data_IF_097982548338
#
_entry.id   IF_097982548338
#
_cell.length_a   1.000
_cell.length_b   1.000
_cell.length_c   1.000
_cell.angle_alpha   90.00
_cell.angle_beta   90.00
_cell.angle_gamma   90.00
#
_symmetry.space_group_name_H-M   'P 1'
#
loop_
_entity.id
_entity.type
_entity.pdbx_description
1 polymer ?
#
# COMPACT_ATOMS: atom_id res chain seq x y z
N UNK A 1 -18.96 -13.74 16.24
CA UNK A 1 -17.82 -14.05 15.50
C UNK A 1 -16.59 -12.49 15.54
N UNK A 2 -17.41 -11.35 15.50
CA UNK A 2 -16.33 -10.60 15.67
C UNK A 2 -15.04 -10.06 16.72
N UNK A 3 -15.49 -10.63 18.00
CA UNK A 3 -14.18 -10.90 18.76
C UNK A 3 -13.27 -11.82 18.82
N UNK A 4 -13.66 -12.93 17.73
CA UNK A 4 -12.69 -14.14 16.53
C UNK A 4 -11.99 -13.23 15.92
N UNK A 5 -12.59 -12.73 14.70
CA UNK A 5 -12.09 -11.93 13.94
C UNK A 5 -10.68 -11.15 14.36
N UNK A 6 -11.23 -9.87 15.30
CA UNK A 6 -10.58 -8.96 15.50
C UNK A 6 -9.21 -9.49 16.45
N UNK A 7 -9.29 -10.61 17.35
CA UNK A 7 -8.24 -10.97 18.10
C UNK A 7 -7.35 -11.78 16.78
N UNK A 8 -7.82 -12.57 15.66
CA UNK A 8 -6.63 -12.68 14.56
C UNK A 8 -5.75 -12.37 13.57
N UNK A 9 -6.84 -10.58 14.01
CA UNK A 9 -5.79 -9.61 13.02
C UNK A 9 -4.81 -9.01 13.82
N UNK A 10 -5.41 -9.41 15.54
CA UNK A 10 -4.41 -8.56 16.11
C UNK A 10 -3.43 -9.14 16.76
N UNK A 11 -3.52 -10.27 16.11
CA UNK A 11 -2.25 -11.85 16.48
C UNK A 11 -1.80 -11.67 15.18
N UNK A 12 -2.12 -11.20 14.10
CA UNK A 12 -1.39 -11.47 13.06
C UNK A 12 -0.08 -10.20 13.05
N UNK A 13 -0.89 -8.49 13.43
CA UNK A 13 -0.14 -7.74 13.33
C UNK A 13 0.94 -7.48 14.69
N UNK A 14 0.41 -8.43 15.77
CA UNK A 14 1.86 -8.81 16.98
C UNK A 14 2.95 -9.25 16.07
N UNK A 15 2.72 -10.55 15.56
CA UNK A 15 3.41 -11.68 14.87
C UNK A 15 4.31 -10.75 13.44
N UNK A 16 3.62 -9.92 13.21
CA UNK A 16 4.60 -9.01 12.03
C UNK A 16 5.49 -7.99 12.54
N UNK A 17 4.98 -7.25 13.63
CA UNK A 17 6.06 -6.47 14.20
C UNK A 17 6.77 -7.00 14.66
N UNK A 18 6.45 -8.51 15.44
CA UNK A 18 8.08 -9.08 15.92
C UNK A 18 8.96 -9.53 15.62
N UNK A 19 8.25 -10.12 13.88
CA UNK A 19 9.52 -10.72 13.07
C UNK A 19 10.60 -10.45 12.72
N UNK A 20 11.75 -10.89 12.85
CA UNK A 20 13.24 -10.29 12.50
C UNK A 20 14.24 -11.85 11.93
N UNK A 21 15.66 -11.02 11.93
CA UNK A 21 16.75 -11.80 11.99
C UNK A 21 16.57 -12.37 10.28
N UNK A 22 17.38 -13.38 10.24
CA UNK A 22 17.86 -14.07 9.12
C UNK A 22 16.67 -14.20 7.46
N UNK A 23 15.72 -14.44 8.23
CA UNK A 23 14.53 -15.31 7.46
C UNK A 23 13.11 -14.35 7.57
N UNK A 24 13.28 -13.08 8.00
CA UNK A 24 12.38 -12.39 8.27
C UNK A 24 11.44 -11.78 7.07
N UNK A 25 12.15 -12.07 5.43
CA UNK A 25 11.09 -11.90 4.45
C UNK A 25 10.32 -13.45 4.41
N UNK A 26 10.83 -14.48 4.82
CA UNK A 26 9.97 -15.23 4.56
C UNK A 26 8.67 -15.44 5.56
N UNK A 27 9.46 -15.29 6.61
CA UNK A 27 8.07 -15.11 7.86
C UNK A 27 6.93 -14.27 7.65
N UNK A 28 7.64 -12.54 7.06
CA UNK A 28 6.47 -11.90 6.66
C UNK A 28 5.54 -12.43 5.22
N UNK A 29 6.55 -13.41 4.46
CA UNK A 29 4.90 -13.71 3.51
C UNK A 29 4.52 -14.59 3.79
N UNK A 30 4.84 -15.57 4.69
CA UNK A 30 3.75 -16.33 5.31
C UNK A 30 2.44 -15.66 6.19
N UNK A 31 2.96 -14.43 6.83
CA UNK A 31 1.91 -13.79 7.38
C UNK A 31 0.94 -13.25 6.43
N UNK A 32 1.54 -12.91 5.31
CA UNK A 32 1.12 -11.72 4.33
C UNK A 32 -0.01 -13.27 3.64
N UNK A 33 0.49 -14.57 3.44
CA UNK A 33 -0.54 -15.73 3.27
C UNK A 33 -1.39 -15.82 3.94
N UNK A 34 -1.15 -15.74 5.35
CA UNK A 34 -2.41 -15.81 6.40
C UNK A 34 -3.09 -14.99 6.08
N UNK A 35 -3.03 -13.52 6.04
CA UNK A 35 -3.74 -12.79 5.83
C UNK A 35 -4.34 -12.70 4.60
N UNK A 36 -4.11 -12.94 3.63
CA UNK A 36 -5.46 -13.33 2.10
C UNK A 36 -5.94 -14.68 2.71
N UNK A 37 -5.33 -15.69 3.57
CA UNK A 37 -6.58 -16.65 3.50
C UNK A 37 -7.66 -16.13 4.91
N UNK A 38 -7.30 -15.32 5.89
CA UNK A 38 -8.01 -14.80 6.37
C UNK A 38 -9.41 -14.00 6.05
N UNK A 39 -8.89 -13.31 4.98
CA UNK A 39 -9.83 -12.35 4.00
C UNK A 39 -10.56 -13.50 3.17
N UNK A 40 -10.51 -14.40 2.57
CA UNK A 40 -11.46 -15.62 2.11
C UNK A 40 -12.53 -16.47 3.18
N UNK A 41 -12.16 -16.38 4.41
CA UNK A 41 -12.37 -17.06 5.40
C UNK A 41 -13.60 -15.77 5.84
N UNK A 42 -13.73 -14.52 5.71
CA UNK A 42 -14.92 -13.68 5.81
C UNK A 42 -15.42 -13.43 4.89
N UNK A 43 -16.81 -12.76 4.87
CA UNK A 43 -17.45 -13.04 3.96
C UNK A 43 -17.80 -11.07 3.26
N UNK A 44 -16.69 -10.88 2.37
CA UNK A 44 -16.06 -9.38 1.94
C UNK A 44 -15.27 -8.81 3.44
N UNK A 45 -14.87 -7.45 2.63
CA UNK A 45 -13.71 -6.70 3.69
C UNK A 45 -14.25 -6.04 4.66
N UNK A 46 -14.26 -6.58 6.43
CA UNK A 46 -14.45 -5.88 7.12
C UNK A 46 -14.01 -4.99 7.76
N UNK A 47 -14.20 -4.24 8.79
CA UNK A 47 -13.73 -2.92 9.16
C UNK A 47 -12.79 -3.09 9.94
N UNK A 48 -12.16 -4.64 10.90
CA UNK A 48 -11.30 -5.25 11.34
C UNK A 48 -10.59 -5.22 10.15
N UNK A 49 -10.57 -5.57 9.28
CA UNK A 49 -9.51 -5.79 7.67
C UNK A 49 -9.05 -4.30 7.77
N UNK A 50 -9.36 -3.79 7.67
CA UNK A 50 -9.41 -1.86 7.49
C UNK A 50 -8.49 -1.89 8.41
N UNK A 51 -8.64 -1.52 9.45
CA UNK A 51 -7.85 -1.04 10.91
C UNK A 51 -7.13 -1.80 10.68
N UNK A 52 -6.89 -3.07 10.44
CA UNK A 52 -4.93 -3.96 10.72
C UNK A 52 -4.26 -3.26 9.49
N UNK A 53 -4.95 -3.35 8.04
CA UNK A 53 -4.09 -2.22 7.39
C UNK A 53 -4.08 -1.29 7.40
N UNK A 54 -5.14 -0.01 8.04
CA UNK A 54 -4.64 1.47 8.37
C UNK A 54 -3.23 0.92 9.72
N UNK A 55 -3.42 -0.36 10.77
CA UNK A 55 -2.47 -0.16 11.24
C UNK A 55 -1.08 -0.64 10.79
N UNK A 56 -1.04 -1.44 9.62
CA UNK A 56 0.34 -2.04 8.69
C UNK A 56 0.60 -0.40 8.50
N UNK A 57 0.27 0.04 7.36
CA UNK A 57 0.32 1.56 6.68
C UNK A 57 0.82 2.68 7.49
N UNK A 58 0.48 2.86 8.71
CA UNK A 58 1.25 3.90 9.73
C UNK A 58 2.02 3.32 10.96
N UNK A 59 2.69 2.10 10.89
CA UNK A 59 3.55 1.96 11.75
C UNK A 59 4.88 2.07 10.60
N UNK A 60 5.60 3.38 11.04
CA UNK A 60 7.32 2.98 10.64
C UNK A 60 7.45 1.74 10.50
N UNK A 61 7.97 1.03 11.48
CA UNK A 61 8.29 -0.33 11.94
C UNK A 61 8.76 -1.21 10.64
N UNK A 62 7.34 -1.14 10.41
CA UNK A 62 7.10 -2.14 9.11
C UNK A 62 7.26 -1.70 7.55
N UNK A 63 7.30 -0.08 7.43
CA UNK A 63 7.72 0.39 5.92
C UNK A 63 8.64 -0.08 5.32
N UNK A 64 9.62 -0.16 6.29
CA UNK A 64 10.80 -0.54 5.57
C UNK A 64 11.45 -2.28 5.67
N UNK A 65 10.55 -3.10 6.46
CA UNK A 65 10.67 -4.26 6.79
C UNK A 65 10.49 -5.34 5.81
N UNK A 66 11.91 -6.30 4.91
CA UNK A 66 11.77 -6.65 4.62
C UNK A 66 10.52 -7.71 4.01
N UNK A 67 9.93 -7.59 3.13
CA UNK A 67 9.02 -8.96 2.61
C UNK A 67 7.61 -8.13 2.46
N UNK A 68 7.61 -7.08 3.30
CA UNK A 68 6.19 -6.13 3.73
C UNK A 68 5.72 -5.62 1.88
N UNK A 69 6.57 -5.49 0.60
CA UNK A 69 5.77 -5.64 -0.16
C UNK A 69 4.81 -6.37 -0.97
N UNK A 70 5.17 -7.97 -0.47
CA UNK A 70 4.48 -9.30 -0.29
C UNK A 70 3.14 -8.62 0.11
N UNK A 71 2.62 -8.06 1.41
CA UNK A 71 1.70 -7.38 2.15
C UNK A 71 0.90 -6.54 1.36
N UNK A 72 1.65 -5.60 1.22
CA UNK A 72 1.07 -4.39 -0.15
C UNK A 72 0.58 -4.99 -1.16
N UNK A 73 0.98 -6.34 -2.17
CA UNK A 73 0.13 -6.54 -3.07
C UNK A 73 -1.00 -7.17 -2.49
N UNK A 74 -0.67 -8.33 -1.75
CA UNK A 74 -2.16 -8.99 -1.57
C UNK A 74 -3.07 -8.05 -0.69
N UNK A 75 -3.27 -6.73 -0.26
CA UNK A 75 -4.27 -6.05 0.53
C UNK A 75 -4.63 -5.31 -0.99
N UNK A 76 -4.11 -4.94 -2.04
CA UNK A 76 -4.48 -4.78 -3.19
C UNK A 76 -5.35 -5.15 -3.63
N UNK A 77 -5.49 -6.77 -3.94
CA UNK A 77 -6.57 -7.61 -4.26
C UNK A 77 -7.93 -7.59 -3.83
N UNK A 78 -7.53 -7.17 -2.82
CA UNK A 78 -9.82 -6.92 -2.19
C UNK A 78 -9.95 -5.53 -2.44
N UNK A 79 -9.20 -4.59 -2.64
CA UNK A 79 -9.32 -3.32 -3.25
C UNK A 79 -10.87 -3.20 -3.72
N UNK A 80 -11.21 -3.91 -4.71
CA UNK A 80 -12.31 -3.68 -5.24
C UNK A 80 -14.06 -3.95 -4.34
N UNK A 81 -13.63 -4.84 -3.22
CA UNK A 81 -14.47 -5.37 -2.52
C UNK A 81 -14.41 -3.65 -1.16
N UNK A 82 -13.90 -2.86 -0.93
CA UNK A 82 -13.88 -1.91 0.00
C UNK A 82 -14.62 -0.69 -0.51
N UNK A 83 -15.58 -0.19 0.42
CA UNK A 83 -16.31 1.03 0.48
C UNK A 83 -15.46 2.15 -0.16
N UNK A 84 -15.49 3.40 -0.62
CA UNK A 84 -15.22 4.91 -0.83
C UNK A 84 -14.65 5.14 0.84
N UNK A 85 -15.70 5.06 1.51
CA UNK A 85 -14.67 5.49 3.20
C UNK A 85 -13.62 5.08 3.57
N UNK A 86 -13.83 3.40 3.51
CA UNK A 86 -12.38 2.20 3.73
C UNK A 86 -11.14 2.73 2.73
N UNK A 87 -11.43 3.19 1.75
CA UNK A 87 -10.47 3.57 0.82
C UNK A 87 -10.03 5.05 1.23
N UNK A 88 -10.50 5.83 1.26
CA UNK A 88 -10.37 7.08 1.41
C UNK A 88 -9.34 6.99 3.29
N UNK A 89 -10.00 6.11 4.12
CA UNK A 89 -8.92 6.02 5.45
C UNK A 89 -7.40 5.51 4.78
N UNK A 90 -7.35 4.34 4.10
CA UNK A 90 -6.28 4.02 3.50
C UNK A 90 -5.18 5.04 2.96
N UNK A 91 -6.04 5.37 1.83
CA UNK A 91 -5.57 6.75 1.11
C UNK A 91 -4.56 7.80 2.09
N UNK A 92 -5.30 8.24 3.00
CA UNK A 92 -4.94 9.01 3.93
C UNK A 92 -3.70 8.43 4.88
N UNK A 93 -4.09 7.18 4.96
CA UNK A 93 -2.27 6.60 5.75
C UNK A 93 -1.55 6.58 4.85
N UNK A 94 -1.29 6.48 3.97
CA UNK A 94 -0.69 6.01 2.78
C UNK A 94 -0.10 7.48 2.45
N UNK A 95 -0.50 8.90 2.48
CA UNK A 95 -0.26 10.11 2.63
C UNK A 95 0.52 10.78 3.34
N UNK A 96 0.24 10.15 4.22
CA UNK A 96 0.77 10.84 5.92
C UNK A 96 2.29 10.00 5.91
N UNK A 97 2.27 8.65 5.52
CA UNK A 97 3.40 7.73 5.72
C UNK A 97 4.15 7.64 4.73
N UNK A 98 4.15 7.71 3.70
CA UNK A 98 5.10 7.46 2.60
C UNK A 98 6.07 7.80 2.74
N UNK A 99 6.31 9.75 2.95
CA UNK A 99 7.74 10.36 2.95
C UNK A 99 8.95 9.72 3.74
N UNK A 100 8.45 8.32 4.78
CA UNK A 100 9.38 7.67 5.74
C UNK A 100 9.44 6.48 4.90
N UNK A 101 8.96 5.84 4.06
CA UNK A 101 9.61 4.65 3.36
C UNK A 101 10.50 4.67 2.09
N UNK A 102 11.42 3.94 2.55
CA UNK A 102 12.93 3.85 1.65
C UNK A 102 13.21 2.48 1.24
N UNK A 103 12.11 1.32 1.62
CA UNK A 103 12.73 -0.14 1.29
C UNK A 103 12.09 0.16 -0.45
N UNK A 104 13.07 -0.27 -1.18
CA UNK A 104 12.60 -0.44 -2.80
C UNK A 104 11.35 -0.90 -3.16
N UNK A 105 11.31 -2.48 -2.81
CA UNK A 105 10.09 -3.03 -2.92
C UNK A 105 8.83 -2.52 -2.35
N UNK A 106 8.77 -2.36 -1.11
CA UNK A 106 7.62 -1.74 -0.75
C UNK A 106 7.59 -0.28 -1.17
N UNK A 107 8.30 0.32 -1.69
CA UNK A 107 7.66 1.40 -2.43
C UNK A 107 7.09 1.30 -3.89
N UNK A 108 7.63 0.66 -4.45
CA UNK A 108 7.02 -0.08 -5.96
C UNK A 108 5.91 -0.50 -5.34
N UNK A 109 5.91 -2.01 -4.79
CA UNK A 109 4.63 -2.25 -4.26
C UNK A 109 3.12 -1.16 -4.06
N UNK A 110 3.94 -0.01 -3.32
CA UNK A 110 2.67 1.16 -3.10
C UNK A 110 2.83 1.72 -4.02
N UNK A 111 3.48 2.07 -4.83
CA UNK A 111 3.33 2.71 -6.21
C UNK A 111 1.79 2.23 -6.84
N UNK A 112 2.27 0.78 -7.26
CA UNK A 112 1.09 -0.05 -8.11
C UNK A 112 0.00 -0.12 -7.35
N UNK A 113 -0.09 -0.68 -6.25
CA UNK A 113 -1.48 -0.45 -5.15
C UNK A 113 -2.14 0.59 -5.65
N UNK A 114 -1.21 1.97 -5.23
CA UNK A 114 -2.09 3.46 -5.55
C UNK A 114 -2.26 3.62 -7.12
N UNK A 115 -1.58 3.26 -8.03
CA UNK A 115 -2.13 3.43 -8.90
C UNK A 115 -3.31 2.35 -10.18
N UNK A 116 -3.09 1.48 -9.19
CA UNK A 116 -4.21 0.20 -9.62
C UNK A 116 -5.56 0.08 -8.96
N UNK A 117 -5.72 1.13 -8.05
CA UNK A 117 -6.96 0.30 -6.98
C UNK A 117 -7.48 1.87 -6.84
N UNK A 118 -6.83 3.16 -6.74
CA UNK A 118 -7.25 4.58 -6.73
C UNK A 118 -7.61 5.05 -8.39
N UNK A 119 -8.82 5.86 -8.03
CA UNK A 119 -9.18 7.04 -9.49
C UNK A 119 -8.20 7.28 -9.78
N UNK A 120 -8.23 7.69 -11.14
CA UNK A 120 -6.96 8.46 -11.63
C UNK A 120 -6.43 9.48 -10.92
N UNK A 121 -7.68 10.66 -10.26
CA UNK A 121 -7.61 11.76 -9.76
C UNK A 121 -7.10 11.81 -8.41
N UNK A 122 -7.43 11.00 -7.62
CA UNK A 122 -6.40 10.42 -6.07
C UNK A 122 -5.36 9.98 -6.60
N UNK A 123 -4.99 9.29 -7.77
CA UNK A 123 -3.51 8.84 -7.57
C UNK A 123 -2.73 9.20 -8.06
N UNK A 124 -3.18 10.65 -8.78
CA UNK A 124 -2.35 11.67 -10.10
C UNK A 124 -2.07 13.03 -8.35
N UNK A 125 -2.93 12.84 -7.21
CA UNK A 125 -2.74 13.63 -6.33
C UNK A 125 -2.07 13.22 -5.51
N UNK A 126 -1.98 11.87 -4.87
CA UNK A 126 -1.09 11.03 -4.26
C UNK A 126 0.30 11.22 -4.35
N UNK A 127 0.52 10.91 -6.07
CA UNK A 127 2.19 10.90 -6.45
C UNK A 127 2.18 12.64 -6.34
N UNK A 128 1.68 13.45 -6.94
CA UNK A 128 2.08 14.85 -6.27
C UNK A 128 2.33 15.81 -5.33
N UNK A 129 1.75 15.38 -4.13
CA UNK A 129 1.64 15.64 -2.85
C UNK A 129 2.97 14.73 -2.28
N UNK A 130 3.41 13.51 -2.41
CA UNK A 130 4.50 12.95 -1.88
C UNK A 130 5.90 12.95 -2.87
N UNK A 131 5.72 13.18 -3.83
CA UNK A 131 7.30 13.18 -4.54
C UNK A 131 8.12 14.07 -4.17
N UNK A 132 7.97 15.48 -3.80
CA UNK A 132 9.00 16.13 -3.13
C UNK A 132 9.58 16.04 -1.64
N UNK A 133 8.93 15.01 -0.83
CA UNK A 133 8.84 14.41 0.22
C UNK A 133 9.99 13.48 0.05
N UNK A 134 9.23 12.31 -0.64
CA UNK A 134 10.13 11.03 -0.79
C UNK A 134 10.99 11.00 -0.27
N UNK A 135 11.47 9.98 0.07
CA UNK A 135 12.92 9.36 -0.26
C UNK A 135 13.23 9.11 -1.97
N UNK A 136 14.89 8.98 -1.52
CA UNK A 136 15.16 8.12 -3.29
C UNK A 136 14.27 7.39 -3.72
N UNK A 137 13.87 6.17 -2.91
CA UNK A 137 13.97 4.90 -3.20
C UNK A 137 12.28 5.09 -3.62
N UNK A 138 11.65 5.88 -2.29
CA UNK A 138 10.08 7.07 -2.78
C UNK A 138 9.90 7.12 -3.88
N UNK A 139 10.75 7.94 -4.56
CA UNK A 139 10.31 8.60 -5.86
C UNK A 139 10.07 7.38 -7.02
N UNK A 140 11.29 6.38 -6.75
CA UNK A 140 11.28 5.83 -7.61
C UNK A 140 9.98 4.35 -7.57
N UNK A 141 9.27 4.13 -6.13
CA UNK A 141 7.67 3.76 -6.07
C UNK A 141 6.67 4.77 -7.02
N UNK A 142 6.97 5.92 -6.51
CA UNK A 142 6.02 7.30 -7.25
C UNK A 142 6.16 7.06 -8.87
N UNK A 143 7.37 6.76 -9.42
CA UNK A 143 7.83 7.00 -10.73
C UNK A 143 6.79 5.61 -11.67
N UNK A 144 7.21 4.63 -10.87
CA UNK A 144 6.52 3.23 -11.41
C UNK A 144 4.46 3.13 -11.41
N UNK A 145 4.41 3.89 -10.35
CA UNK A 145 2.75 4.23 -10.46
C UNK A 145 2.47 5.59 -11.58
N UNK A 146 3.25 6.34 -11.56
CA UNK A 146 2.84 7.28 -13.02
C UNK A 146 3.08 6.27 -14.16
N UNK A 147 3.95 5.48 -14.03
CA UNK A 147 4.42 4.78 -15.44
C UNK A 147 2.65 3.83 -15.60
N UNK A 148 2.47 3.21 -14.88
CA UNK A 148 1.36 2.12 -14.83
C UNK A 148 -0.06 2.96 -15.06
N UNK A 149 -0.01 4.74 -14.54
CA UNK A 149 -1.06 5.33 -15.08
C UNK A 149 -1.08 5.78 -16.61
N UNK A 150 0.26 6.32 -17.07
CA UNK A 150 0.33 6.64 -17.89
C UNK A 150 0.08 5.31 -19.45
N UNK A 151 0.67 4.11 -18.86
CA UNK A 151 0.15 3.16 -19.86
C UNK A 151 -1.21 2.72 -19.91
N UNK A 152 -2.14 2.86 -19.11
CA UNK A 152 -3.76 2.77 -18.55
C UNK A 152 -4.57 3.91 -19.58
N UNK A 153 -3.93 5.27 -19.65
CA UNK A 153 -4.09 6.00 -20.46
C UNK A 153 -3.88 6.33 -22.12
N UNK A 154 -2.92 5.36 -22.24
CA UNK A 154 -2.39 5.65 -23.73
C UNK A 154 -2.03 6.56 -24.41
N UNK A 155 -2.86 7.47 -24.78
CA UNK A 155 -2.76 8.77 -26.19
C UNK A 155 -3.05 10.30 -25.24
N UNK A 156 -3.54 10.19 -23.87
CA UNK A 156 -4.17 11.11 -23.36
C UNK A 156 -2.95 11.92 -22.73
N UNK A 157 -3.19 13.12 -23.59
CA UNK A 157 -1.71 13.87 -23.65
C UNK A 157 -1.93 14.90 -22.79
N UNK A 158 -3.30 15.62 -21.84
CA UNK A 158 -3.15 15.83 -20.33
C UNK A 158 -2.19 15.10 -19.24
N UNK A 159 -2.89 14.07 -19.43
CA UNK A 159 -2.24 12.62 -18.00
C UNK A 159 -0.94 12.83 -18.19
N UNK A 160 -0.32 12.79 -19.39
CA UNK A 160 1.12 12.51 -19.76
C UNK A 160 1.72 14.19 -19.05
N UNK A 161 1.34 15.43 -19.76
CA UNK A 161 2.40 16.65 -19.25
C UNK A 161 1.68 16.68 -17.81
N UNK A 162 0.47 15.99 -16.50
CA UNK A 162 0.33 16.09 -15.23
C UNK A 162 1.80 14.83 -14.70
N UNK A 163 2.01 13.72 -15.27
CA UNK A 163 3.16 12.87 -15.09
C UNK A 163 4.14 14.30 -15.13
N UNK A 164 4.60 14.80 -16.56
CA UNK A 164 5.77 15.23 -16.88
C UNK A 164 5.94 16.18 -15.32
N UNK A 165 4.86 16.56 -15.30
CA UNK A 165 5.27 18.24 -14.53
C UNK A 165 5.49 17.52 -12.82
N UNK A 166 4.91 16.29 -12.36
CA UNK A 166 5.48 15.58 -11.11
C UNK A 166 7.09 15.30 -10.97
N UNK A 167 7.12 14.72 -12.14
CA UNK A 167 8.79 14.01 -12.55
C UNK A 167 9.57 14.94 -12.09
N UNK A 168 9.39 16.25 -13.18
CA UNK A 168 10.20 17.44 -13.07
C UNK A 168 10.34 18.29 -11.15
N UNK A 169 9.60 18.04 -10.41
CA UNK A 169 9.24 18.81 -9.13
C UNK A 169 10.23 18.40 -8.37
N UNK A 170 10.76 17.51 -7.97
CA UNK A 170 11.41 17.33 -6.60
C UNK A 170 13.16 16.65 -7.96
#
# INVERSE_FOLDING_TARGET
MANKTMNMFSELLSALQKADGKKIRKEVAQLADRYEQLLFEIDGTSDESVDFMLSIFSDERLFNKPGMDIFVLKAGTEFFCMTDEQKSKIYNALLNAYHKCSNLDYCWATGDLIARNFNRKCALHFFSQTFVCATKNGKEGIALGLDVIARQEGRNQQVKEIIARILRSG
#
